data_IF_807358348028
#
_entry.id   IF_807358348028
#
_cell.length_a   1.000
_cell.length_b   1.000
_cell.length_c   1.000
_cell.angle_alpha   90.00
_cell.angle_beta   90.00
_cell.angle_gamma   90.00
#
_symmetry.space_group_name_H-M   'P 1'
#
loop_
_entity.id
_entity.type
_entity.pdbx_description
1 polymer ?
#
# COMPACT_ATOMS: atom_id res chain seq x y z
N UNK A 1 42.52 -23.72 -26.54
CA UNK A 1 42.44 -25.45 -25.95
C UNK A 1 41.76 -26.39 -26.37
N UNK A 2 40.40 -26.34 -26.80
CA UNK A 2 39.57 -27.13 -27.29
C UNK A 2 39.22 -27.35 -28.63
N UNK A 3 40.14 -26.32 -29.61
CA UNK A 3 40.18 -26.49 -31.14
C UNK A 3 38.69 -25.49 -31.32
N UNK A 4 39.07 -25.27 -32.65
CA UNK A 4 37.60 -24.10 -33.60
C UNK A 4 36.57 -25.05 -33.43
N UNK A 5 36.51 -26.20 -34.15
CA UNK A 5 35.43 -26.85 -34.16
C UNK A 5 34.74 -27.34 -33.06
N UNK A 6 35.73 -27.74 -31.93
CA UNK A 6 34.59 -28.24 -30.40
C UNK A 6 34.17 -26.92 -30.31
N UNK A 7 34.69 -25.55 -30.25
CA UNK A 7 34.39 -24.52 -29.62
C UNK A 7 33.13 -24.09 -30.35
N UNK A 8 33.22 -24.16 -31.77
CA UNK A 8 31.69 -23.64 -31.99
C UNK A 8 30.75 -24.40 -32.35
N UNK A 9 31.01 -26.05 -31.72
CA UNK A 9 30.28 -26.76 -31.01
C UNK A 9 29.59 -26.61 -30.00
N UNK A 10 30.25 -26.43 -28.62
CA UNK A 10 29.62 -25.78 -27.56
C UNK A 10 29.09 -24.35 -27.66
N UNK A 11 29.79 -23.28 -28.38
CA UNK A 11 29.44 -22.33 -28.00
C UNK A 11 27.86 -21.55 -28.92
N UNK A 12 27.82 -22.24 -29.84
CA UNK A 12 26.65 -21.59 -30.75
C UNK A 12 25.99 -23.22 -31.27
N UNK A 13 26.49 -24.11 -31.79
CA UNK A 13 25.62 -25.06 -31.96
C UNK A 13 24.71 -25.84 -30.56
N UNK A 14 25.44 -26.06 -29.75
CA UNK A 14 25.02 -26.05 -28.63
C UNK A 14 23.70 -25.55 -27.59
N UNK A 15 24.09 -23.94 -27.94
CA UNK A 15 23.59 -22.65 -27.07
C UNK A 15 22.24 -22.67 -28.27
N UNK A 16 21.86 -22.93 -29.50
CA UNK A 16 20.81 -22.49 -30.50
C UNK A 16 20.21 -24.00 -30.11
N UNK A 17 20.75 -24.91 -30.08
CA UNK A 17 20.10 -25.99 -29.97
C UNK A 17 19.01 -26.38 -28.38
N UNK A 18 19.54 -25.81 -27.07
CA UNK A 18 18.74 -25.26 -26.35
C UNK A 18 17.19 -24.33 -26.57
N UNK A 19 18.16 -23.16 -26.63
CA UNK A 19 16.65 -22.10 -26.72
C UNK A 19 15.62 -22.66 -28.04
N UNK A 20 16.28 -23.63 -28.84
CA UNK A 20 15.04 -24.15 -29.70
C UNK A 20 14.40 -25.66 -29.31
N UNK A 21 14.81 -25.93 -27.98
CA UNK A 21 14.05 -26.97 -27.24
C UNK A 21 12.98 -26.04 -26.67
N UNK A 22 13.50 -24.53 -26.27
CA UNK A 22 11.95 -23.75 -25.58
C UNK A 22 10.77 -23.36 -26.04
N UNK A 23 9.53 -23.87 -25.77
CA UNK A 23 8.19 -23.72 -26.37
C UNK A 23 8.06 -22.41 -26.07
N UNK A 24 8.02 -21.31 -27.31
CA UNK A 24 7.15 -19.95 -26.89
C UNK A 24 5.66 -20.20 -27.15
N UNK A 25 5.46 -18.93 -26.05
CA UNK A 25 3.57 -18.80 -25.73
C UNK A 25 3.69 -19.34 -24.48
N UNK A 26 4.15 -20.29 -23.51
CA UNK A 26 3.50 -21.08 -22.48
C UNK A 26 3.20 -20.03 -21.21
N UNK A 27 2.39 -19.80 -20.52
CA UNK A 27 1.91 -18.86 -20.02
C UNK A 27 1.32 -19.98 -18.53
N UNK A 28 2.42 -19.85 -17.48
CA UNK A 28 2.20 -20.27 -16.49
C UNK A 28 0.88 -19.37 -15.38
N UNK A 29 0.51 -18.61 -15.38
CA UNK A 29 -0.23 -17.61 -14.93
C UNK A 29 -1.45 -16.98 -16.06
N UNK A 30 -2.78 -17.25 -16.35
CA UNK A 30 -3.50 -16.47 -17.34
C UNK A 30 -3.52 -15.14 -17.17
N UNK A 31 -3.37 -14.20 -18.62
CA UNK A 31 -3.63 -13.19 -18.95
C UNK A 31 -5.11 -12.69 -18.10
N UNK A 32 -5.00 -11.74 -17.25
CA UNK A 32 -6.15 -10.77 -16.43
C UNK A 32 -5.86 -10.48 -15.46
N UNK A 33 -6.83 -9.73 -14.85
CA UNK A 33 -6.86 -9.38 -13.52
C UNK A 33 -8.03 -9.63 -12.69
N UNK A 34 -7.41 -10.64 -11.89
CA UNK A 34 -8.91 -11.70 -10.82
C UNK A 34 -8.65 -11.14 -9.34
N UNK A 35 -9.58 -9.82 -9.06
CA UNK A 35 -9.51 -9.61 -7.98
C UNK A 35 -10.24 -10.34 -7.13
N UNK A 36 -9.93 -10.49 -5.82
CA UNK A 36 -11.23 -10.93 -4.90
C UNK A 36 -12.38 -10.95 -4.48
N UNK A 37 -13.98 -11.29 -4.82
CA UNK A 37 -14.90 -10.72 -5.02
C UNK A 37 -15.53 -10.17 -3.27
N UNK A 38 -15.73 -8.97 -3.13
CA UNK A 38 -16.60 -8.83 -1.60
C UNK A 38 -18.01 -8.05 -2.32
N UNK A 39 -18.75 -8.63 -1.85
CA UNK A 39 -20.22 -8.35 -1.42
C UNK A 39 -20.20 -6.99 -1.45
N UNK A 40 -20.73 -5.65 -2.02
CA UNK A 40 -21.67 -4.22 -1.65
C UNK A 40 -20.36 -3.59 -1.48
N UNK A 41 -19.05 -4.04 -2.69
CA UNK A 41 -17.41 -3.24 -1.80
C UNK A 41 -18.03 -1.43 -2.55
N UNK A 42 -18.14 -1.65 -3.49
CA UNK A 42 -18.73 -0.32 -3.87
C UNK A 42 -19.52 0.88 -3.30
N UNK A 43 -20.49 -0.13 -2.60
CA UNK A 43 -21.28 1.00 -1.87
C UNK A 43 -20.70 1.26 -0.81
N UNK A 44 -19.96 0.31 0.01
CA UNK A 44 -19.34 0.35 0.98
C UNK A 44 -18.04 1.79 0.86
N UNK A 45 -17.14 1.22 0.36
CA UNK A 45 -16.17 2.54 -0.52
C UNK A 45 -16.68 3.74 -0.63
N UNK A 46 -17.96 4.06 -1.08
CA UNK A 46 -18.67 5.13 -1.06
C UNK A 46 -19.14 5.95 0.40
N UNK A 47 -19.80 5.36 0.90
CA UNK A 47 -20.79 5.45 1.78
C UNK A 47 -19.43 5.91 3.50
N UNK A 48 -18.09 5.16 3.46
CA UNK A 48 -17.03 5.26 4.51
C UNK A 48 -16.32 6.32 3.56
N UNK A 49 -16.35 6.46 2.28
CA UNK A 49 -15.69 8.21 2.03
C UNK A 49 -16.20 9.61 2.02
N UNK A 50 -17.66 8.96 1.64
CA UNK A 50 -18.60 10.09 2.45
C UNK A 50 -18.84 10.37 3.79
N UNK A 51 -19.07 9.44 4.62
CA UNK A 51 -19.21 9.63 5.97
C UNK A 51 -18.13 10.42 6.36
N UNK A 52 -16.63 9.99 6.18
CA UNK A 52 -15.24 10.83 6.91
C UNK A 52 -15.45 12.27 6.65
N UNK A 53 -15.32 12.05 4.51
CA UNK A 53 -15.58 13.76 4.30
C UNK A 53 -16.52 14.77 4.85
N UNK A 54 -17.57 14.26 5.17
CA UNK A 54 -18.72 15.12 5.79
C UNK A 54 -18.25 15.67 7.41
N UNK A 55 -17.93 14.87 8.08
CA UNK A 55 -17.10 14.45 9.57
C UNK A 55 -16.32 15.69 9.41
N UNK A 56 -15.14 15.78 8.25
CA UNK A 56 -14.44 16.65 8.21
C UNK A 56 -14.73 17.90 7.91
N UNK A 57 -15.06 17.87 6.97
CA UNK A 57 -15.43 19.45 6.43
C UNK A 57 -17.04 19.77 6.18
N UNK A 58 -18.06 18.95 6.74
CA UNK A 58 -19.48 19.44 6.76
C UNK A 58 -20.21 19.20 5.37
N UNK A 59 -21.36 19.35 5.67
CA UNK A 59 -22.22 19.26 4.81
C UNK A 59 -23.07 20.44 4.27
N UNK A 60 -23.21 21.18 2.73
CA UNK A 60 -22.51 20.37 2.07
C UNK A 60 -20.82 20.48 1.75
N UNK A 61 -20.27 19.63 1.18
CA UNK A 61 -18.72 19.44 1.06
C UNK A 61 -18.35 20.75 0.11
N UNK A 62 -16.87 21.24 0.66
CA UNK A 62 -16.63 22.31 -0.63
C UNK A 62 -16.27 21.85 -1.68
N UNK A 63 -16.26 22.67 -2.50
CA UNK A 63 -16.58 22.59 -3.98
C UNK A 63 -14.94 21.23 -4.49
N UNK A 64 -13.99 21.87 -4.27
CA UNK A 64 -12.57 21.45 -4.12
C UNK A 64 -12.48 19.88 -3.83
N UNK A 65 -13.22 19.68 -2.51
CA UNK A 65 -13.21 18.32 -1.94
C UNK A 65 -13.80 17.54 -3.05
N UNK A 66 -15.26 17.68 -3.25
CA UNK A 66 -15.98 17.16 -3.67
C UNK A 66 -15.94 16.48 -5.20
N UNK A 67 -15.25 17.40 -6.19
CA UNK A 67 -14.60 17.30 -7.27
C UNK A 67 -13.68 16.33 -7.19
N UNK A 68 -12.96 16.30 -6.31
CA UNK A 68 -11.52 14.82 -6.45
C UNK A 68 -12.16 13.82 -5.57
N UNK A 69 -12.86 13.89 -4.42
CA UNK A 69 -13.49 12.52 -4.48
C UNK A 69 -14.65 12.01 -5.47
N UNK A 70 -15.39 13.00 -6.29
CA UNK A 70 -16.06 12.01 -7.60
C UNK A 70 -15.05 11.81 -8.39
N UNK A 71 -13.83 12.44 -8.86
CA UNK A 71 -12.95 11.76 -9.66
C UNK A 71 -12.31 10.64 -9.45
N UNK A 72 -11.89 10.58 -8.00
CA UNK A 72 -11.33 9.37 -7.71
C UNK A 72 -12.07 7.93 -7.22
N UNK A 73 -13.39 8.21 -6.92
CA UNK A 73 -14.41 7.35 -6.90
C UNK A 73 -14.69 6.67 -8.16
N UNK A 74 -15.07 7.47 -9.12
CA UNK A 74 -15.42 7.30 -10.63
C UNK A 74 -14.74 6.41 -11.11
N UNK A 75 -12.85 6.50 -10.98
CA UNK A 75 -11.93 5.93 -11.41
C UNK A 75 -11.93 4.39 -10.65
N UNK A 76 -11.96 4.54 -9.55
CA UNK A 76 -12.19 3.42 -8.71
C UNK A 76 -12.79 2.10 -9.23
N UNK A 77 -13.97 2.50 -9.16
CA UNK A 77 -15.35 1.77 -9.20
C UNK A 77 -15.69 1.30 -11.31
N UNK A 78 -15.23 2.43 -11.36
CA UNK A 78 -15.42 2.26 -13.27
C UNK A 78 -14.24 0.74 -13.47
N UNK A 79 -12.86 1.22 -12.95
CA UNK A 79 -12.29 -0.35 -12.93
C UNK A 79 -12.07 -1.26 -12.31
N UNK A 80 -12.80 -1.35 -11.34
CA UNK A 80 -13.32 -2.23 -10.72
C UNK A 80 -12.60 -2.56 -9.35
N UNK A 81 -11.99 -1.46 -8.63
CA UNK A 81 -11.06 -1.66 -7.77
C UNK A 81 -11.59 -0.93 -6.27
N UNK A 82 -12.88 -1.33 -6.28
CA UNK A 82 -13.30 -1.08 -4.84
C UNK A 82 -12.74 -2.05 -3.74
N UNK A 83 -12.71 -3.31 -4.27
CA UNK A 83 -12.39 -4.39 -4.12
C UNK A 83 -11.33 -4.28 -2.71
N UNK A 84 -9.94 -3.43 -4.13
CA UNK A 84 -8.60 -3.25 -3.54
C UNK A 84 -8.53 -2.43 -1.88
N UNK A 85 -9.34 -1.39 -2.41
CA UNK A 85 -9.48 -0.20 -1.25
C UNK A 85 -10.54 -0.96 -0.02
N UNK A 86 -11.16 -1.83 -0.33
CA UNK A 86 -12.34 -2.09 0.98
C UNK A 86 -11.04 -2.88 1.23
N UNK A 87 -10.23 -3.64 1.26
CA UNK A 87 -9.24 -4.87 1.68
C UNK A 87 -8.31 -4.55 2.34
N UNK A 88 -8.04 -3.37 1.74
CA UNK A 88 -6.85 -2.63 2.64
C UNK A 88 -7.31 -2.13 3.59
N UNK A 89 -8.60 -0.83 3.84
CA UNK A 89 -8.94 -0.91 4.41
C UNK A 89 -9.24 -1.63 6.01
N UNK A 90 -9.93 -2.84 5.33
CA UNK A 90 -10.24 -4.02 6.69
C UNK A 90 -8.68 -4.38 7.38
N UNK A 91 -8.01 -4.51 6.48
CA UNK A 91 -6.44 -4.68 7.05
C UNK A 91 -5.91 -3.78 8.13
N UNK A 92 -6.01 -2.76 8.04
CA UNK A 92 -5.63 -1.46 8.35
C UNK A 92 -6.85 -1.55 9.56
N UNK A 93 -7.24 -1.10 9.49
CA UNK A 93 -8.85 -1.27 10.88
C UNK A 93 -8.41 -2.69 11.86
N UNK A 94 -8.37 -3.81 11.07
CA UNK A 94 -7.91 -5.22 12.23
C UNK A 94 -6.73 -5.07 13.00
N UNK A 95 -5.54 -3.98 12.29
CA UNK A 95 -4.73 -3.85 12.83
C UNK A 95 -4.56 -2.47 13.81
N UNK A 96 -5.17 -1.73 13.60
CA UNK A 96 -5.39 -0.52 14.49
C UNK A 96 -6.18 -0.56 15.72
N UNK A 97 -7.53 -1.61 15.54
CA UNK A 97 -8.31 -2.37 16.77
C UNK A 97 -8.11 -2.87 17.61
N UNK A 98 -6.47 -3.82 17.40
CA UNK A 98 -5.84 -4.50 17.94
C UNK A 98 -4.45 -3.43 18.79
N UNK A 99 -4.71 -2.40 18.84
CA UNK A 99 -3.04 -1.34 19.31
C UNK A 99 -1.95 -1.29 18.02
N UNK A 100 -2.25 -1.87 17.00
CA UNK A 100 -0.63 -1.68 16.27
C UNK A 100 -1.19 -0.78 15.15
N UNK A 101 0.29 -0.02 15.27
CA UNK A 101 0.08 1.53 14.10
C UNK A 101 0.65 0.66 12.78
N UNK A 102 -0.11 1.23 11.70
CA UNK A 102 0.20 1.31 10.40
C UNK A 102 0.25 2.05 9.62
N UNK A 103 1.35 1.76 8.73
CA UNK A 103 1.86 2.75 8.06
C UNK A 103 1.99 2.83 6.52
N UNK A 104 1.11 3.63 5.55
CA UNK A 104 1.06 3.43 4.30
C UNK A 104 2.61 3.90 3.60
N UNK A 105 2.51 3.44 2.71
CA UNK A 105 3.84 3.22 1.77
C UNK A 105 3.59 3.77 0.19
N UNK A 106 4.59 4.57 -0.20
CA UNK A 106 4.63 4.61 -2.35
C UNK A 106 3.55 5.62 -2.10
N UNK A 107 2.69 5.66 -3.74
CA UNK A 107 1.93 6.12 -4.47
C UNK A 107 0.48 6.24 -3.94
N UNK A 108 0.34 5.57 -2.77
CA UNK A 108 -1.25 5.54 -2.04
C UNK A 108 -1.79 6.63 -1.00
N UNK A 109 -0.78 7.62 -0.85
CA UNK A 109 -0.64 9.12 -0.38
C UNK A 109 -0.77 9.95 -1.28
N UNK A 110 -1.53 9.80 -2.42
CA UNK A 110 -1.76 10.47 -3.46
C UNK A 110 -3.34 10.35 -3.85
N UNK A 111 -4.50 9.23 -2.92
CA UNK A 111 -5.69 9.05 -3.26
C UNK A 111 -6.50 9.88 -1.93
N UNK A 112 -7.08 10.62 -1.84
CA UNK A 112 -7.95 10.89 -0.80
C UNK A 112 -9.23 10.15 -0.73
N UNK A 113 -9.79 9.53 -1.72
CA UNK A 113 -10.62 8.39 -1.42
C UNK A 113 -9.58 7.57 -0.35
N UNK A 114 -8.53 7.02 -0.07
CA UNK A 114 -7.41 5.99 0.68
C UNK A 114 -7.61 6.93 1.77
N UNK A 115 -7.49 8.20 1.92
CA UNK A 115 -7.21 9.17 3.26
C UNK A 115 -8.57 9.30 3.82
N UNK A 116 -10.00 8.88 2.92
CA UNK A 116 -11.06 9.00 3.56
C UNK A 116 -11.67 7.68 4.51
N UNK A 117 -10.87 6.56 3.78
CA UNK A 117 -10.88 5.43 3.93
C UNK A 117 -10.15 4.86 4.94
N UNK A 118 -9.30 5.90 5.66
CA UNK A 118 -8.61 5.60 6.39
C UNK A 118 -7.24 4.42 6.43
N UNK A 119 -6.69 4.52 4.61
CA UNK A 119 -6.39 3.82 4.44
C UNK A 119 -4.61 4.47 4.74
N UNK A 120 -4.33 5.42 4.76
CA UNK A 120 -3.29 6.53 4.62
C UNK A 120 -3.86 7.82 5.39
N UNK A 121 -2.76 8.15 6.04
CA UNK A 121 -2.91 9.35 6.63
C UNK A 121 -2.95 10.36 5.99
N UNK A 122 -2.31 10.04 4.78
CA UNK A 122 -1.93 11.88 3.53
C UNK A 122 -2.64 12.39 2.98
N UNK A 123 -3.01 13.63 3.42
CA UNK A 123 -4.73 14.14 2.94
C UNK A 123 -3.87 14.75 1.55
N UNK A 124 -4.10 14.18 0.53
CA UNK A 124 -3.99 14.41 -0.74
C UNK A 124 -4.30 15.98 -1.41
N UNK A 125 -4.98 16.56 -0.88
CA UNK A 125 -5.54 18.17 -1.45
C UNK A 125 -4.53 19.14 -0.88
N UNK A 126 -4.22 19.87 -1.79
CA UNK A 126 -3.70 21.48 -1.35
C UNK A 126 -4.08 21.68 -0.05
N UNK A 127 -2.67 23.06 0.59
CA UNK A 127 -2.65 22.99 1.85
C UNK A 127 -4.12 23.79 2.10
N UNK A 128 -4.43 23.64 3.30
CA UNK A 128 -5.76 24.29 3.96
C UNK A 128 -5.80 23.86 5.13
N UNK A 129 -6.73 25.02 6.19
CA UNK A 129 -7.02 25.09 7.11
C UNK A 129 -8.68 24.43 7.23
N UNK A 130 -8.61 23.81 8.52
CA UNK A 130 -9.42 23.12 8.91
C UNK A 130 -10.33 23.33 10.31
N UNK A 131 -11.54 23.63 10.45
CA UNK A 131 -11.95 23.58 12.27
C UNK A 131 -12.70 22.74 12.46
N UNK A 132 -12.01 21.99 13.43
CA UNK A 132 -12.32 20.89 14.18
C UNK A 132 -13.82 21.16 14.76
N UNK A 133 -14.46 22.03 15.46
CA UNK A 133 -15.47 22.24 15.53
C UNK A 133 -16.78 21.83 15.08
N UNK A 134 -17.54 20.72 15.54
CA UNK A 134 -18.50 20.17 15.05
C UNK A 134 -19.36 20.96 14.33
N UNK A 135 -19.91 21.99 14.80
CA UNK A 135 -21.05 23.08 14.54
C UNK A 135 -19.83 23.89 13.74
N UNK A 136 -18.85 23.99 13.36
CA UNK A 136 -18.68 25.11 12.63
C UNK A 136 -18.05 24.68 11.16
N UNK A 137 -17.15 23.67 10.73
CA UNK A 137 -16.49 22.86 9.86
C UNK A 137 -15.97 23.58 9.13
N UNK A 138 -15.54 25.15 9.43
CA UNK A 138 -15.23 25.54 8.29
C UNK A 138 -13.79 25.55 7.31
N UNK A 139 -14.04 25.71 6.41
CA UNK A 139 -12.74 25.01 5.71
C UNK A 139 -11.83 26.60 4.63
N UNK A 140 -10.43 26.62 4.37
CA UNK A 140 -10.11 27.13 3.64
C UNK A 140 -8.69 26.68 2.81
N UNK A 141 -9.02 26.45 1.53
CA UNK A 141 -7.76 26.02 0.64
C UNK A 141 -7.28 26.83 0.09
N UNK A 142 -5.71 26.83 0.21
CA UNK A 142 -4.73 27.76 -0.13
C UNK A 142 -4.59 26.84 -1.48
N UNK A 143 -4.79 27.39 -2.80
CA UNK A 143 -4.81 26.56 -3.88
C UNK A 143 -3.31 27.20 -4.96
N UNK A 144 -2.19 26.97 -3.79
CA UNK A 144 -0.57 26.73 -4.10
C UNK A 144 -0.06 25.48 -3.38
N UNK A 145 1.50 25.09 -4.16
CA UNK A 145 1.57 24.03 -4.28
C UNK A 145 2.72 24.37 -2.55
N UNK A 146 3.27 23.47 -1.65
CA UNK A 146 3.47 23.28 -0.80
C UNK A 146 2.87 22.47 0.63
N UNK A 147 3.12 22.33 1.69
CA UNK A 147 2.35 21.11 2.70
C UNK A 147 1.58 22.80 3.41
N UNK A 148 0.68 22.34 4.26
CA UNK A 148 -0.37 22.42 5.40
C UNK A 148 0.15 22.44 6.55
N UNK A 149 1.41 21.73 6.55
CA UNK A 149 1.71 22.13 8.13
C UNK A 149 2.48 23.29 8.05
N UNK A 150 3.13 23.89 7.22
CA UNK A 150 3.97 25.05 6.87
C UNK A 150 3.23 26.49 7.11
N UNK A 151 2.00 26.03 7.05
CA UNK A 151 0.70 27.23 7.10
C UNK A 151 1.16 28.25 8.15
N UNK A 152 1.25 29.04 8.39
CA UNK A 152 0.98 29.79 9.49
C UNK A 152 -0.07 29.31 10.82
N UNK A 153 -0.11 29.75 11.50
CA UNK A 153 -1.11 29.84 12.98
C UNK A 153 -2.36 30.51 12.56
N UNK A 154 -3.52 30.14 12.45
CA UNK A 154 -4.65 30.54 11.95
C UNK A 154 -5.94 30.27 12.82
N UNK A 155 -6.46 31.55 13.46
CA UNK A 155 -8.11 31.33 14.20
C UNK A 155 -9.16 31.55 12.99
N UNK A 156 -9.94 30.23 13.29
CA UNK A 156 -11.53 31.05 12.51
C UNK A 156 -12.29 31.89 12.52
N UNK A 157 -12.37 31.89 11.66
CA UNK A 157 -13.05 33.51 11.08
C UNK A 157 -14.54 33.45 11.75
N UNK A 158 -15.11 32.36 11.68
CA UNK A 158 -16.45 31.89 11.99
C UNK A 158 -16.94 31.65 13.71
N UNK A 159 -15.84 30.72 14.28
CA UNK A 159 -16.29 30.79 15.88
C UNK A 159 -14.93 30.56 16.77
N UNK A 160 -13.87 31.24 15.96
CA UNK A 160 -13.06 31.70 17.07
C UNK A 160 -11.57 30.26 17.66
N UNK A 161 -12.13 29.58 17.18
CA UNK A 161 -11.14 28.01 17.58
C UNK A 161 -10.09 28.01 17.07
N UNK A 162 -8.74 27.51 17.08
CA UNK A 162 -7.75 27.66 16.85
C UNK A 162 -7.90 26.35 15.35
N UNK A 163 -7.64 27.00 13.82
CA UNK A 163 -7.93 25.98 12.81
C UNK A 163 -6.33 24.86 12.59
N UNK A 164 -6.79 23.85 12.49
CA UNK A 164 -5.75 22.64 11.96
C UNK A 164 -5.39 22.76 10.38
N UNK A 165 -4.04 22.59 10.77
CA UNK A 165 -3.51 22.52 9.07
C UNK A 165 -3.41 21.34 8.18
N UNK A 166 -3.50 20.80 7.03
CA UNK A 166 -3.73 19.86 6.50
C UNK A 166 -3.31 20.31 5.03
N UNK A 167 -3.08 19.11 4.45
CA UNK A 167 -2.81 18.87 2.81
C UNK A 167 -1.56 18.90 2.46
N UNK A 168 -1.76 18.50 1.49
CA UNK A 168 -0.28 17.85 0.43
C UNK A 168 0.54 18.00 -0.93
N UNK A 169 -1.04 18.68 -1.36
CA UNK A 169 -0.84 19.29 -2.59
C UNK A 169 -0.45 17.90 -3.54
N UNK A 170 -0.91 16.44 -3.29
CA UNK A 170 -0.37 15.00 -3.99
C UNK A 170 -1.69 15.06 -5.44
N UNK A 171 -1.26 14.94 -6.98
CA UNK A 171 -2.08 14.78 -7.58
C UNK A 171 -2.59 13.53 -7.75
N UNK A 172 -3.68 13.19 -8.29
CA UNK A 172 -4.31 11.86 -8.36
C UNK A 172 -3.72 10.78 -9.16
N UNK A 173 -3.14 11.49 -10.35
CA UNK A 173 -2.22 10.80 -11.45
C UNK A 173 -1.01 9.91 -10.80
N UNK A 174 -0.30 10.32 -9.54
CA UNK A 174 0.75 9.93 -9.23
C UNK A 174 0.45 8.45 -8.87
N UNK A 175 -0.68 7.82 -8.48
CA UNK A 175 -1.34 6.73 -8.02
C UNK A 175 -2.06 5.81 -9.27
N UNK A 176 -2.88 6.27 -9.46
CA UNK A 176 -4.13 6.10 -10.88
C UNK A 176 -3.22 5.88 -12.37
N UNK A 177 -2.46 6.86 -12.29
CA UNK A 177 -2.18 7.58 -13.73
C UNK A 177 -3.16 8.21 -14.23
N UNK A 178 -2.85 8.90 -15.56
CA UNK A 178 -3.47 10.08 -16.11
C UNK A 178 -4.62 9.49 -16.55
N UNK A 179 -5.80 8.34 -16.83
CA UNK A 179 -6.40 7.98 -17.34
C UNK A 179 -7.29 7.44 -16.00
N UNK A 180 -6.78 7.42 -15.23
CA UNK A 180 -7.31 6.43 -13.69
C UNK A 180 -7.20 4.89 -13.71
N UNK A 181 -6.77 4.78 -14.80
CA UNK A 181 -6.91 3.08 -15.12
C UNK A 181 -5.49 2.49 -14.85
N UNK A 182 -4.56 2.70 -14.54
CA UNK A 182 -3.54 2.12 -13.31
C UNK A 182 -3.97 1.15 -12.47
N UNK A 183 -3.77 0.22 -11.95
CA UNK A 183 -3.83 -0.85 -11.22
C UNK A 183 -3.69 -0.37 -9.90
N UNK A 184 -4.25 -0.19 -9.12
CA UNK A 184 -3.84 0.26 -7.73
C UNK A 184 -2.21 -0.14 -6.99
N UNK A 185 -1.51 0.04 -6.59
CA UNK A 185 -0.51 -0.79 -5.36
C UNK A 185 -0.63 0.44 -4.35
N UNK A 186 -0.94 -0.80 -3.02
CA UNK A 186 -1.28 -0.17 -2.27
C UNK A 186 -0.19 -1.12 -0.62
N UNK A 187 0.83 -0.28 -0.47
CA UNK A 187 1.77 -0.95 -0.05
C UNK A 187 1.25 -0.69 1.69
N UNK A 188 1.23 -1.36 2.57
CA UNK A 188 1.13 -1.02 3.84
C UNK A 188 2.15 -1.98 5.01
N UNK A 189 2.47 -1.06 6.21
CA UNK A 189 3.83 -1.89 6.69
C UNK A 189 3.16 -2.01 7.95
N UNK A 190 2.78 -3.12 8.46
CA UNK A 190 2.08 -3.69 9.96
C UNK A 190 3.83 -3.93 10.84
N UNK A 191 3.19 -3.71 11.98
CA UNK A 191 3.73 -4.06 12.99
C UNK A 191 4.23 -5.77 13.00
N UNK A 192 5.57 -5.67 12.76
CA UNK A 192 6.65 -7.26 12.74
C UNK A 192 5.99 -8.13 13.81
N UNK A 193 5.49 -8.30 14.87
CA UNK A 193 4.70 -8.56 15.77
C UNK A 193 3.24 -8.76 15.44
N UNK A 194 2.32 -8.41 14.74
CA UNK A 194 1.40 -8.47 14.54
C UNK A 194 0.73 -8.68 12.75
N UNK A 195 2.52 -9.09 11.99
CA UNK A 195 2.17 -9.29 10.66
C UNK A 195 1.25 -10.82 10.55
N UNK A 196 2.12 -11.77 11.31
CA UNK A 196 1.14 -13.41 11.67
C UNK A 196 -0.07 -13.14 11.60
N UNK A 197 -0.56 -12.47 12.22
CA UNK A 197 -2.23 -11.96 12.26
C UNK A 197 -2.98 -11.63 11.27
N UNK A 198 -2.08 -10.32 10.67
CA UNK A 198 -2.91 -9.85 9.50
C UNK A 198 -2.41 -11.01 8.16
N UNK A 199 -1.70 -11.85 7.88
CA UNK A 199 -1.88 -12.66 7.31
C UNK A 199 -2.65 -13.82 7.69
N UNK A 200 -3.08 -14.31 8.81
CA UNK A 200 -4.03 -15.16 8.71
C UNK A 200 -5.77 -14.52 8.83
N UNK A 201 -5.50 -12.61 9.23
CA UNK A 201 -6.65 -12.28 8.73
C UNK A 201 -7.07 -12.15 7.33
N UNK A 202 -6.19 -12.56 6.18
CA UNK A 202 -6.56 -12.25 5.00
C UNK A 202 -7.18 -13.88 4.28
N UNK A 203 -6.86 -15.12 5.18
CA UNK A 203 -7.04 -16.10 5.13
C UNK A 203 -8.90 -16.61 5.82
N UNK A 204 -9.04 -15.21 6.33
CA UNK A 204 -10.56 -15.39 7.23
C UNK A 204 -11.29 -14.10 6.45
N UNK A 205 -11.12 -13.08 5.52
CA UNK A 205 -11.39 -12.31 4.73
C UNK A 205 -11.93 -13.30 2.97
N UNK A 206 -10.97 -13.53 2.54
CA UNK A 206 -10.99 -14.34 1.50
C UNK A 206 -11.06 -15.95 0.97
N UNK A 207 -11.35 -16.66 2.39
CA UNK A 207 -10.84 -18.34 2.67
C UNK A 207 -9.82 -18.60 2.72
N UNK A 208 -9.71 -19.72 3.52
CA UNK A 208 -8.13 -20.19 3.45
C UNK A 208 -7.80 -21.44 2.29
N UNK A 209 -8.61 -21.61 1.57
CA UNK A 209 -8.15 -22.01 0.28
C UNK A 209 -7.81 -21.27 -0.92
N UNK A 210 -7.90 -19.62 -0.58
CA UNK A 210 -7.72 -18.73 -1.50
C UNK A 210 -6.53 -17.76 -1.16
N UNK A 211 -5.74 -18.01 -0.36
CA UNK A 211 -4.92 -17.18 -0.05
C UNK A 211 -3.42 -18.25 0.53
N UNK A 212 -2.22 -17.66 -0.37
CA UNK A 212 -0.74 -18.31 0.16
C UNK A 212 -0.21 -17.48 0.28
N UNK A 213 0.67 -18.13 1.07
CA UNK A 213 2.72 -17.22 1.15
C UNK A 213 3.23 -17.90 0.11
N UNK A 214 3.72 -16.75 -0.96
CA UNK A 214 4.87 -16.97 -1.63
C UNK A 214 5.90 -16.97 -1.35
N UNK A 215 6.86 -17.67 -1.63
CA UNK A 215 8.29 -17.85 -1.00
C UNK A 215 9.06 -18.37 -1.46
N UNK A 216 10.46 -18.17 -1.98
CA UNK A 216 11.39 -18.47 -2.09
C UNK A 216 11.90 -19.54 -1.38
N UNK A 217 12.75 -20.87 -1.61
CA UNK A 217 13.85 -21.69 -0.83
C UNK A 217 15.09 -21.37 -1.28
N UNK A 218 16.06 -21.19 -0.23
CA UNK A 218 16.87 -20.56 -0.14
C UNK A 218 18.00 -21.44 0.72
N UNK A 219 19.30 -21.67 0.63
CA UNK A 219 20.16 -22.13 1.60
C UNK A 219 20.80 -21.01 2.56
N UNK A 220 21.11 -21.61 3.86
CA UNK A 220 21.61 -20.51 5.01
C UNK A 220 23.25 -20.78 4.39
N UNK A 221 23.63 -19.84 4.00
CA UNK A 221 25.49 -19.68 3.71
C UNK A 221 26.43 -20.31 5.01
N UNK A 222 27.17 -21.05 4.87
CA UNK A 222 27.62 -21.49 5.83
C UNK A 222 28.06 -20.60 7.01
N UNK A 223 28.93 -19.39 6.39
CA UNK A 223 29.44 -18.36 7.27
C UNK A 223 28.35 -17.58 7.78
N UNK A 224 26.96 -18.02 7.18
CA UNK A 224 26.10 -16.85 8.50
C UNK A 224 25.44 -18.03 9.06
N UNK A 225 25.62 -18.99 8.96
CA UNK A 225 25.26 -20.10 10.24
C UNK A 225 25.75 -19.93 11.29
N UNK A 226 27.41 -20.02 11.10
CA UNK A 226 28.27 -19.61 12.01
C UNK A 226 28.09 -18.77 12.71
N UNK A 227 28.06 -17.62 12.31
CA UNK A 227 27.90 -16.14 12.79
C UNK A 227 26.22 -16.52 13.75
N UNK A 228 25.37 -16.87 13.29
CA UNK A 228 24.05 -16.81 13.80
C UNK A 228 23.99 -17.92 15.66
N UNK A 229 24.90 -19.23 15.25
CA UNK A 229 25.51 -19.79 16.50
C UNK A 229 26.09 -19.18 17.89
N UNK A 230 27.40 -18.18 17.10
CA UNK A 230 27.98 -17.51 17.44
C UNK A 230 27.25 -16.32 18.57
N UNK A 231 26.44 -15.60 18.08
CA UNK A 231 25.54 -14.70 18.21
C UNK A 231 24.59 -15.07 19.48
N UNK A 232 24.07 -16.51 19.14
CA UNK A 232 23.72 -16.81 20.36
C UNK A 232 24.21 -17.22 21.68
N UNK A 233 25.66 -17.68 21.37
CA UNK A 233 26.38 -17.88 22.63
C UNK A 233 26.98 -17.19 23.03
N UNK A 234 26.65 -15.80 22.58
CA UNK A 234 27.13 -14.55 22.86
C UNK A 234 26.04 -13.89 24.15
N UNK A 235 24.96 -13.60 22.99
CA UNK A 235 23.62 -13.52 23.62
C UNK A 235 23.14 -14.29 25.27
N UNK A 236 23.32 -15.47 25.13
CA UNK A 236 23.21 -16.52 26.44
C UNK A 236 23.97 -16.28 27.22
N UNK A 237 25.06 -15.57 26.99
CA UNK A 237 26.60 -15.86 28.15
C UNK A 237 27.29 -17.43 28.35
N UNK A 238 27.27 -17.88 26.86
CA UNK A 238 27.61 -19.25 26.89
C UNK A 238 28.74 -19.13 26.41
N UNK A 239 29.70 -20.09 26.59
CA UNK A 239 31.05 -20.41 26.17
C UNK A 239 30.87 -20.36 24.87
N UNK A 240 31.95 -19.80 24.08
CA UNK A 240 32.38 -19.85 22.36
C UNK A 240 32.72 -21.48 22.33
N UNK A 241 31.37 -22.22 21.63
CA UNK A 241 31.82 -23.60 20.51
C UNK A 241 32.87 -23.41 19.50
N UNK A 242 33.67 -24.07 19.13
CA UNK A 242 35.13 -24.16 18.44
C UNK A 242 33.58 -24.79 16.65
N UNK A 243 34.14 -23.58 15.32
CA UNK A 243 33.39 -24.02 14.66
C UNK A 243 33.20 -25.90 14.09
N UNK A 244 34.02 -26.27 14.47
CA UNK A 244 34.12 -27.76 13.98
C UNK A 244 32.86 -28.85 15.24
N UNK A 245 31.95 -27.99 15.45
CA UNK A 245 30.97 -28.60 16.61
C UNK A 245 29.34 -27.58 15.50
N UNK A 246 30.20 -26.71 14.37
CA UNK A 246 28.69 -26.18 14.04
C UNK A 246 28.60 -26.75 12.66
#
# INVERSE_FOLDING_TARGET
YLGEDVAKEVVITNTNKIADMIESGIRPIPEGFYPPKMENAEEIVKSMTYEKAYRIYGNPLPEIVSARLERELNAIINNGFSVLYLSAQKLVKKSLDNGYLVGSRGSVGSSLVAFMMGITEVNALYPHYICDNPECKYSEFIEKEGVGIDLPDKICPKCGAKLRKDGYSIPFEVFMGFKGDKVPDIDLNFSGEYQSEIHRYCEELFGKENVFKAGTISTLAEKNAEAYVRKYFEDNNLNAVRAEII
#
